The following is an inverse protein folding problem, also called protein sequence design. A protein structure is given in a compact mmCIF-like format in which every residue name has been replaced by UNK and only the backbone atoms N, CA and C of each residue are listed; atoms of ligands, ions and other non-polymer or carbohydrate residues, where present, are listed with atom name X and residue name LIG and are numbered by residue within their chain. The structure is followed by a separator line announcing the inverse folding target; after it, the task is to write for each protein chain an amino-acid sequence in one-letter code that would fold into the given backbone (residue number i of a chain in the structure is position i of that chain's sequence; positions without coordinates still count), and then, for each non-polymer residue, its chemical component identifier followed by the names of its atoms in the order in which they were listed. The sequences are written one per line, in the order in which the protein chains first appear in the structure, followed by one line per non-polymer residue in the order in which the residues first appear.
data_IF_148108368904
#
_entry.id   IF_148108368904
#
_cell.length_a   1.000
_cell.length_b   1.000
_cell.length_c   1.000
_cell.angle_alpha   90.00
_cell.angle_beta   90.00
_cell.angle_gamma   90.00
#
_symmetry.space_group_name_H-M   'P 1'
#
loop_
_entity.id
_entity.type
_entity.pdbx_description
1 polymer ?
#
# COMPACT_ATOMS: atom_id res chain seq x y z
N UNK A 1 12.56 11.79 -7.27
CA UNK A 1 12.07 10.50 -6.76
C UNK A 1 11.41 9.79 -5.43
N UNK A 2 11.37 10.86 -4.19
CA UNK A 2 10.24 10.37 -3.09
C UNK A 2 8.63 10.92 -3.69
N UNK A 3 8.80 11.64 -4.46
CA UNK A 3 7.44 12.74 -4.67
C UNK A 3 6.95 11.48 -5.58
N UNK A 4 7.37 10.95 -6.92
CA UNK A 4 7.09 9.98 -7.71
C UNK A 4 6.40 8.68 -7.03
N UNK A 5 6.86 8.17 -6.32
CA UNK A 5 6.69 6.99 -5.25
C UNK A 5 5.35 7.48 -4.52
N UNK A 6 5.13 8.39 -3.91
CA UNK A 6 4.52 9.19 -3.29
C UNK A 6 3.50 8.92 -3.68
N UNK A 7 3.64 9.51 -4.77
CA UNK A 7 1.80 9.77 -5.72
C UNK A 7 1.92 8.57 -6.53
N UNK A 8 2.62 7.82 -7.04
CA UNK A 8 2.67 6.22 -7.53
C UNK A 8 1.33 5.53 -6.33
N UNK A 9 1.94 5.83 -5.16
CA UNK A 9 1.35 4.62 -4.01
C UNK A 9 0.20 5.30 -3.73
N UNK A 10 -0.38 6.49 -3.70
CA UNK A 10 -1.85 7.62 -3.17
C UNK A 10 -2.43 7.03 -4.85
N UNK A 11 -2.12 7.16 -5.75
CA UNK A 11 -2.91 6.68 -6.98
C UNK A 11 -3.21 4.94 -6.64
N UNK A 12 -2.73 4.14 -6.78
CA UNK A 12 -2.54 3.12 -6.82
C UNK A 12 -3.76 2.33 -5.47
N UNK A 13 -3.59 2.58 -4.21
CA UNK A 13 -4.21 2.82 -3.11
C UNK A 13 -5.57 2.91 -3.14
N UNK A 14 -5.56 3.83 -3.78
CA UNK A 14 -7.25 4.08 -4.29
C UNK A 14 -8.31 3.61 -5.28
N UNK A 15 -7.33 2.54 -6.33
CA UNK A 15 -7.66 1.69 -7.13
C UNK A 15 -8.25 0.30 -6.67
N UNK A 16 -9.24 -0.36 -7.51
CA UNK A 16 -9.24 -1.73 -6.96
C UNK A 16 -8.62 -2.98 -7.63
N UNK A 17 -7.19 -1.94 -8.13
CA UNK A 17 -6.00 -2.64 -8.51
C UNK A 17 -5.02 -2.67 -7.17
N UNK A 18 -5.28 -1.88 -6.59
CA UNK A 18 -4.44 -1.62 -5.51
C UNK A 18 -2.82 -1.57 -5.60
N UNK A 19 -2.04 -1.57 -5.06
CA UNK A 19 -0.15 -1.19 -4.14
C UNK A 19 0.36 -2.78 -4.76
N UNK A 20 1.14 -2.92 -6.16
CA UNK A 20 2.10 -4.15 -6.07
C UNK A 20 3.53 -3.77 -5.64
N UNK A 21 3.68 -3.95 -4.64
CA UNK A 21 5.38 -3.58 -4.07
C UNK A 21 6.32 -4.26 -4.73
N UNK A 22 6.93 -5.24 -6.04
CA UNK A 22 7.53 -5.88 -6.76
C UNK A 22 7.02 -4.38 -7.86
N UNK A 23 6.43 -4.05 -8.53
CA UNK A 23 6.52 -3.05 -9.24
C UNK A 23 7.09 -1.48 -8.50
N UNK A 24 6.83 -1.49 -7.63
CA UNK A 24 7.34 -0.20 -6.38
C UNK A 24 8.70 -0.81 -6.46
N UNK A 25 9.48 -2.05 -6.16
CA UNK A 25 10.83 -2.20 -5.95
C UNK A 25 11.60 -2.07 -7.65
N UNK A 26 10.75 -2.08 -8.62
CA UNK A 26 11.36 -2.23 -9.55
C UNK A 26 11.55 -0.99 -10.41
N UNK A 27 10.40 0.21 -10.10
CA UNK A 27 9.85 1.50 -10.43
C UNK A 27 11.18 2.23 -9.79
N UNK A 28 11.15 2.46 -8.46
CA UNK A 28 11.57 2.93 -6.84
C UNK A 28 12.90 2.61 -6.76
N UNK A 29 13.26 1.30 -6.74
CA UNK A 29 14.62 0.60 -5.71
C UNK A 29 14.07 0.53 -4.50
N UNK A 30 12.63 0.93 -4.07
CA UNK A 30 12.28 0.88 -2.54
C UNK A 30 11.68 -0.56 -2.18
N UNK A 31 11.76 -0.52 -1.02
CA UNK A 31 11.46 -1.81 -0.21
C UNK A 31 10.70 -1.39 1.20
N UNK A 32 9.58 -2.09 1.74
CA UNK A 32 8.98 -1.62 2.97
C UNK A 32 9.66 -1.92 4.06
N UNK A 33 9.52 -0.78 5.08
CA UNK A 33 10.26 -1.03 6.28
C UNK A 33 9.74 -1.80 6.95
N UNK A 34 10.16 -2.51 8.24
CA UNK A 34 9.74 -3.19 8.65
C UNK A 34 8.42 -2.79 9.71
N UNK A 35 7.93 -1.20 10.05
CA UNK A 35 6.75 -0.88 10.15
C UNK A 35 5.62 -0.86 9.40
N UNK A 36 6.01 -0.34 7.74
CA UNK A 36 5.25 -0.66 7.20
C UNK A 36 4.31 -2.27 6.61
N UNK A 37 5.11 -2.96 7.06
CA UNK A 37 4.71 -4.25 7.13
C UNK A 37 3.92 -5.09 7.60
N UNK A 38 4.83 -4.44 9.57
CA UNK A 38 3.08 -4.72 10.46
C UNK A 38 1.96 -4.28 10.00
N UNK A 39 1.98 -2.68 9.75
CA UNK A 39 0.75 -2.18 9.49
C UNK A 39 0.36 -2.60 8.43
N UNK A 40 0.25 -3.28 7.30
CA UNK A 40 -0.21 -4.09 6.48
C UNK A 40 -0.89 -5.35 7.14
N UNK A 41 0.12 -6.21 7.64
CA UNK A 41 -0.52 -7.35 8.94
C UNK A 41 -1.76 -6.49 9.20
N UNK A 42 -2.09 -5.81 9.95
CA UNK A 42 -2.84 -5.02 10.98
C UNK A 42 -4.23 -4.89 9.87
N UNK A 43 -3.90 -4.16 9.08
CA UNK A 43 -5.04 -4.18 7.81
C UNK A 43 -5.42 -5.45 7.32
N UNK A 44 -5.08 -6.47 7.40
CA UNK A 44 -5.20 -7.77 6.73
C UNK A 44 -6.14 -8.50 8.03
N UNK A 45 -5.06 -8.23 8.84
CA UNK A 45 -5.58 -9.08 10.57
C UNK A 45 -7.35 -8.51 10.60
N UNK A 46 -7.61 -7.13 10.32
CA UNK A 46 -8.80 -6.74 10.45
C UNK A 46 -9.64 -7.05 9.45
N UNK A 47 -9.56 -7.18 8.40
CA UNK A 47 -9.99 -7.46 7.27
C UNK A 47 -10.77 -6.33 6.15
N UNK A 48 -9.69 -5.23 6.42
CA UNK A 48 -9.92 -3.59 5.97
C UNK A 48 -8.96 -4.30 4.54
N UNK A 49 -8.02 -5.44 4.18
CA UNK A 49 -7.33 -5.24 3.31
C UNK A 49 -6.70 -6.72 2.57
N UNK A 50 -6.63 -7.10 1.89
CA UNK A 50 -5.99 -8.60 1.06
C UNK A 50 -4.80 -8.50 0.87
N UNK A 51 -4.00 -9.27 0.99
CA UNK A 51 -2.58 -9.35 0.85
C UNK A 51 -2.19 -10.33 0.16
N UNK A 52 -2.07 -10.70 -1.35
CA UNK A 52 -1.59 -11.72 -1.59
C UNK A 52 -0.39 -11.70 -3.03
N UNK A 53 -0.01 -12.43 -3.45
CA UNK A 53 1.19 -12.17 -4.40
C UNK A 53 1.74 -10.49 -4.72
N UNK A 54 2.16 -10.57 -2.96
CA UNK A 54 3.29 -9.08 -2.76
C UNK A 54 2.19 -7.87 -3.07
N UNK A 55 0.88 -8.00 -3.28
CA UNK A 55 -0.27 -7.32 -3.45
C UNK A 55 -1.37 -6.73 -2.83
N UNK A 56 -1.20 -5.71 -2.12
CA UNK A 56 -1.93 -4.59 -1.28
C UNK A 56 -3.75 -4.33 -1.83
N UNK A 57 -4.66 -4.76 -1.72
CA UNK A 57 -5.70 -4.53 -2.37
C UNK A 57 -6.72 -4.22 -1.26
N UNK A 58 -7.28 -2.78 -0.96
CA UNK A 58 -8.52 -2.68 0.21
C UNK A 58 -9.77 -2.99 -0.32
N UNK A 59 -10.36 -3.46 0.69
CA UNK A 59 -11.90 -3.85 0.79
C UNK A 59 -12.59 -2.24 0.51
N UNK A 60 -14.55 -2.48 0.74
CA UNK A 60 -14.96 -1.44 0.86
C UNK A 60 -14.27 -0.47 2.30
N UNK A 61 -14.12 -1.29 3.50
CA UNK A 61 -13.86 -0.88 4.74
C UNK A 61 -12.28 -0.18 4.64
N UNK A 62 -11.82 -1.07 4.16
CA UNK A 62 -10.27 -0.25 4.14
C UNK A 62 -10.30 1.30 2.90
N UNK A 63 -10.91 0.87 2.14
CA UNK A 63 -11.06 2.03 0.73
C UNK A 63 -11.54 3.58 1.69
N UNK A 64 -12.51 3.71 2.72
CA UNK A 64 -13.06 4.92 3.19
C UNK A 64 -11.84 5.53 4.11
N UNK A 65 -10.70 4.69 4.36
CA UNK A 65 -9.38 5.32 5.00
C UNK A 65 -8.38 5.37 4.03
N UNK A 66 -8.35 5.08 2.65
CA UNK A 66 -7.25 4.82 2.26
C UNK A 66 -6.30 6.09 1.92
N UNK A 67 -6.97 7.31 2.31
CA UNK A 67 -5.98 8.47 2.41
C UNK A 67 -4.89 8.36 3.38
N UNK A 68 -5.14 7.73 4.89
CA UNK A 68 -4.69 7.31 6.17
C UNK A 68 -3.38 5.89 5.60
N UNK A 69 -4.00 5.60 5.08
CA UNK A 69 -3.45 3.96 4.55
C UNK A 69 -2.53 4.54 3.72
N UNK A 70 -2.39 5.56 2.61
CA UNK A 70 -1.64 5.79 1.80
C UNK A 70 0.01 6.14 2.82
N UNK A 71 -0.81 7.40 3.81
CA UNK A 71 0.18 8.62 4.64
C UNK A 71 1.54 7.15 5.18
N UNK A 72 0.79 5.97 5.65
CA UNK A 72 1.40 5.39 6.62
C UNK A 72 1.82 4.38 5.47
N UNK A 73 1.99 4.17 4.46
CA UNK A 73 3.00 3.76 3.33
C UNK A 73 4.09 3.99 2.64
N UNK A 74 4.05 5.29 2.97
CA UNK A 74 4.95 5.96 2.02
C UNK A 74 6.34 6.46 2.89
N UNK A 75 7.27 6.71 2.29
CA UNK A 75 8.82 6.48 2.95
C UNK A 75 8.98 7.85 3.11
#
# INVERSE_FOLDING_TARGET
MKERLTEHIFTRIRTVWGVDFNEIYRLFSYQLSSSQLAYIQTLVSEKMATFVNNKLVLNSKGFFISDSVALELIP
#
